data_IF_775560631996
#
_entry.id   IF_775560631996
#
_cell.length_a   1.000
_cell.length_b   1.000
_cell.length_c   1.000
_cell.angle_alpha   90.00
_cell.angle_beta   90.00
_cell.angle_gamma   90.00
#
_symmetry.space_group_name_H-M   'P 1'
#
loop_
_entity.id
_entity.type
_entity.pdbx_description
1 polymer ?
#
# COMPACT_ATOMS: atom_id res chain seq x y z
N UNK A 1 -3.35 46.87 -30.91
CA UNK A 1 -4.87 46.54 -31.78
C UNK A 1 -4.56 45.13 -32.25
N UNK A 2 -4.98 43.75 -31.33
CA UNK A 2 -5.63 42.38 -31.97
C UNK A 2 -5.19 41.26 -30.67
N UNK A 3 -7.16 41.66 -30.34
CA UNK A 3 -7.94 40.70 -29.39
C UNK A 3 -8.14 39.40 -29.97
N UNK A 4 -7.14 38.08 -30.18
CA UNK A 4 -8.15 37.13 -30.55
C UNK A 4 -8.37 36.14 -29.37
N UNK A 5 -10.13 36.15 -29.41
CA UNK A 5 -10.76 35.55 -28.57
C UNK A 5 -11.63 34.22 -29.50
N UNK A 6 -11.45 32.94 -29.38
CA UNK A 6 -11.73 32.14 -29.90
C UNK A 6 -12.95 31.74 -28.55
N UNK A 7 -13.94 31.39 -28.80
CA UNK A 7 -15.27 30.87 -28.56
C UNK A 7 -16.33 29.82 -28.97
N UNK A 8 -16.09 29.25 -28.34
CA UNK A 8 -16.33 27.71 -28.49
C UNK A 8 -17.36 27.70 -27.47
N UNK A 9 -19.44 27.75 -27.65
CA UNK A 9 -19.87 26.99 -26.48
C UNK A 9 -20.73 25.86 -26.66
N UNK A 10 -20.36 24.72 -26.76
CA UNK A 10 -21.52 23.92 -27.34
C UNK A 10 -22.68 24.06 -26.09
N UNK A 11 -23.61 24.19 -27.07
CA UNK A 11 -25.47 24.39 -26.25
C UNK A 11 -25.67 22.84 -26.17
N UNK A 12 -26.02 22.67 -25.27
CA UNK A 12 -26.48 21.52 -24.57
C UNK A 12 -28.67 21.61 -25.15
N UNK A 13 -29.30 21.17 -25.88
CA UNK A 13 -30.55 21.32 -25.55
C UNK A 13 -31.29 20.06 -25.09
N UNK A 14 -32.08 19.67 -24.05
CA UNK A 14 -33.30 18.81 -23.95
C UNK A 14 -34.08 18.84 -24.95
N UNK A 15 -34.55 17.37 -24.74
CA UNK A 15 -36.00 17.29 -25.96
C UNK A 15 -36.85 17.48 -24.78
N UNK A 16 -37.87 18.17 -24.89
CA UNK A 16 -39.35 18.42 -24.33
C UNK A 16 -39.98 17.16 -25.35
N UNK A 17 -40.58 16.22 -24.65
CA UNK A 17 -42.03 15.56 -24.84
C UNK A 17 -42.66 14.92 -24.31
N UNK A 18 -43.19 15.82 -23.15
CA UNK A 18 -44.06 14.99 -21.98
C UNK A 18 -45.68 15.38 -22.54
N UNK A 19 -46.13 13.92 -22.62
CA UNK A 19 -47.45 13.71 -23.27
C UNK A 19 -48.11 12.63 -21.70
N UNK A 20 -49.20 12.73 -20.87
CA UNK A 20 -49.59 12.22 -20.02
C UNK A 20 -50.00 10.61 -20.88
N UNK A 21 -49.75 9.48 -20.57
CA UNK A 21 -50.96 8.15 -20.60
C UNK A 21 -50.76 7.72 -19.33
N UNK A 22 -52.15 7.75 -19.77
CA UNK A 22 -52.67 6.58 -18.06
C UNK A 22 -52.84 5.27 -18.03
N UNK A 23 -52.72 4.75 -16.65
CA UNK A 23 -51.95 3.26 -17.15
C UNK A 23 -52.93 2.30 -17.34
N UNK A 24 -52.41 1.45 -18.27
CA UNK A 24 -53.33 0.47 -18.76
C UNK A 24 -54.25 -0.60 -17.53
N UNK A 25 -55.43 -1.18 -17.72
CA UNK A 25 -56.97 -1.97 -16.92
C UNK A 25 -55.71 -3.15 -16.91
N UNK A 26 -55.84 -3.97 -15.94
CA UNK A 26 -55.64 -5.19 -15.36
C UNK A 26 -56.34 -6.33 -15.98
N UNK A 27 -55.78 -6.73 -16.70
CA UNK A 27 -56.22 -7.98 -18.12
C UNK A 27 -56.53 -8.85 -16.67
N UNK A 28 -57.40 -9.88 -16.61
CA UNK A 28 -57.72 -10.90 -15.89
C UNK A 28 -57.00 -12.34 -16.44
N UNK A 29 -56.15 -12.88 -15.48
CA UNK A 29 -55.53 -13.85 -16.27
C UNK A 29 -56.51 -15.61 -15.73
N UNK A 30 -57.11 -15.80 -17.32
CA UNK A 30 -57.68 -17.57 -17.20
C UNK A 30 -56.49 -17.92 -16.85
N UNK A 31 -56.96 -19.32 -15.83
CA UNK A 31 -55.84 -20.57 -15.20
C UNK A 31 -55.73 -21.35 -16.58
N UNK A 32 -55.24 -22.10 -16.75
CA UNK A 32 -54.94 -23.55 -17.31
C UNK A 32 -54.06 -24.26 -15.94
N UNK A 33 -54.39 -25.39 -16.04
CA UNK A 33 -54.73 -26.89 -15.33
C UNK A 33 -53.44 -26.80 -14.68
N UNK A 34 -53.70 -27.87 -13.65
CA UNK A 34 -52.46 -28.61 -12.83
C UNK A 34 -51.02 -28.22 -12.34
N UNK A 35 -50.95 -27.88 -11.07
CA UNK A 35 -49.86 -28.02 -10.33
C UNK A 35 -48.81 -28.92 -10.63
N UNK A 36 -47.82 -29.00 -11.46
CA UNK A 36 -46.60 -30.37 -11.00
C UNK A 36 -46.73 -30.71 -8.97
N UNK A 37 -46.86 -31.46 -9.00
CA UNK A 37 -46.65 -32.51 -7.75
C UNK A 37 -44.75 -32.07 -7.66
N UNK A 38 -44.28 -31.91 -6.36
CA UNK A 38 -42.82 -31.97 -5.96
C UNK A 38 -42.51 -33.34 -5.91
N UNK A 39 -41.44 -33.37 -6.36
CA UNK A 39 -40.70 -34.97 -6.26
C UNK A 39 -41.00 -35.79 -5.18
N UNK A 40 -41.34 -36.88 -5.39
CA UNK A 40 -41.60 -37.30 -3.93
C UNK A 40 -39.87 -38.08 -3.42
N UNK A 41 -39.67 -37.53 -2.41
CA UNK A 41 -38.09 -37.75 -1.18
C UNK A 41 -38.09 -39.43 -1.57
N UNK A 42 -37.39 -39.74 -2.62
CA UNK A 42 -36.34 -40.94 -2.39
C UNK A 42 -35.51 -41.02 -2.17
N UNK A 43 -35.19 -41.69 -0.43
CA UNK A 43 -34.45 -41.46 0.22
C UNK A 43 -33.55 -42.77 -0.12
N UNK A 44 -32.42 -42.05 -0.94
CA UNK A 44 -31.26 -43.18 -1.25
C UNK A 44 -29.78 -42.75 -0.88
N UNK A 45 -28.97 -43.14 -0.74
CA UNK A 45 -27.63 -42.55 -0.79
C UNK A 45 -27.14 -42.25 -2.01
N UNK A 46 -27.48 -40.78 -2.12
CA UNK A 46 -26.57 -40.33 -3.40
C UNK A 46 -24.71 -40.66 -3.42
N UNK A 47 -24.71 -41.65 -4.64
CA UNK A 47 -23.67 -42.00 -4.70
C UNK A 47 -22.49 -40.47 -5.53
N UNK A 48 -21.63 -40.34 -4.92
CA UNK A 48 -20.85 -39.12 -5.24
C UNK A 48 -20.97 -38.85 -6.89
N UNK A 49 -21.09 -37.91 -7.86
CA UNK A 49 -21.02 -37.80 -9.74
C UNK A 49 -19.11 -37.62 -8.97
N UNK A 50 -18.62 -38.25 -9.77
CA UNK A 50 -17.06 -38.83 -9.87
C UNK A 50 -17.02 -38.33 -11.29
N UNK A 51 -16.70 -36.65 -11.36
CA UNK A 51 -15.91 -35.86 -12.78
C UNK A 51 -16.64 -34.24 -12.23
N UNK A 52 -16.98 -33.68 -11.25
CA UNK A 52 -17.23 -32.75 -11.00
C UNK A 52 -15.81 -31.77 -10.79
N UNK A 53 -15.42 -31.37 -11.50
CA UNK A 53 -13.50 -30.74 -11.19
C UNK A 53 -13.48 -29.55 -10.75
N UNK A 54 -13.88 -28.89 -9.36
CA UNK A 54 -13.87 -28.32 -8.32
C UNK A 54 -12.56 -27.19 -8.30
N UNK A 55 -13.27 -25.96 -8.37
CA UNK A 55 -11.98 -24.84 -8.69
C UNK A 55 -11.28 -24.81 -7.48
N UNK A 56 -9.91 -24.36 -7.68
CA UNK A 56 -8.81 -24.54 -6.76
C UNK A 56 -8.99 -23.49 -5.69
N UNK A 57 -8.84 -23.77 -4.18
CA UNK A 57 -9.61 -22.52 -3.51
C UNK A 57 -8.52 -22.55 -2.63
N UNK A 58 -8.21 -20.91 -2.30
CA UNK A 58 -7.07 -21.01 -1.26
C UNK A 58 -7.63 -21.00 0.08
N UNK A 59 -7.15 -21.79 1.01
CA UNK A 59 -7.72 -22.25 2.08
C UNK A 59 -6.26 -21.01 3.65
N UNK A 60 -5.18 -20.74 3.01
CA UNK A 60 -4.05 -19.77 3.27
C UNK A 60 -3.14 -19.09 3.11
N UNK A 61 -2.84 -17.87 3.37
CA UNK A 61 -2.13 -17.69 2.76
C UNK A 61 -0.71 -16.92 3.93
N UNK A 62 0.32 -17.45 3.63
CA UNK A 62 1.64 -17.12 4.70
C UNK A 62 2.64 -15.99 3.89
N UNK A 63 2.44 -14.82 3.87
CA UNK A 63 3.29 -13.79 3.97
C UNK A 63 4.80 -14.00 4.29
N UNK A 64 5.60 -14.59 4.84
CA UNK A 64 6.82 -15.31 5.08
C UNK A 64 7.58 -13.67 5.99
N UNK A 65 7.06 -13.20 6.84
CA UNK A 65 7.62 -11.88 7.26
C UNK A 65 8.96 -11.94 7.31
N UNK A 66 9.23 -13.18 8.25
CA UNK A 66 10.79 -13.06 8.33
C UNK A 66 11.41 -13.54 7.61
N UNK A 67 11.51 -13.89 6.67
CA UNK A 67 12.39 -14.40 5.75
C UNK A 67 12.36 -13.22 4.56
N UNK A 68 11.21 -12.47 4.44
CA UNK A 68 11.09 -11.49 3.36
C UNK A 68 11.83 -9.88 4.08
N UNK A 69 11.82 -10.39 5.61
CA UNK A 69 12.18 -8.95 6.05
C UNK A 69 13.62 -8.97 6.46
N UNK A 70 14.14 -9.84 6.28
CA UNK A 70 15.84 -9.98 6.24
C UNK A 70 16.28 -9.71 4.82
N UNK A 71 15.11 -10.22 3.89
CA UNK A 71 15.99 -10.08 2.70
C UNK A 71 15.66 -8.71 1.66
N UNK A 72 14.93 -8.05 2.44
CA UNK A 72 14.37 -6.45 1.69
C UNK A 72 14.79 -5.51 3.26
N UNK A 73 15.60 -5.57 4.09
CA UNK A 73 16.18 -5.30 4.70
C UNK A 73 15.43 -4.46 5.78
N UNK A 74 14.37 -4.91 6.03
CA UNK A 74 12.64 -4.33 6.81
C UNK A 74 12.17 -5.12 8.25
N UNK A 75 13.25 -5.88 8.84
CA UNK A 75 12.72 -6.92 9.78
C UNK A 75 12.64 -5.94 11.18
N UNK A 76 13.64 -4.61 11.38
CA UNK A 76 13.47 -3.75 12.40
C UNK A 76 12.35 -3.33 12.41
N UNK A 77 11.17 -2.73 11.94
CA UNK A 77 10.06 -2.61 11.83
C UNK A 77 8.87 -2.69 12.70
N UNK A 78 8.83 -2.25 13.65
CA UNK A 78 7.32 -2.68 15.11
C UNK A 78 6.42 -3.19 14.04
N UNK A 79 6.00 -2.89 13.38
CA UNK A 79 4.85 -3.31 12.45
C UNK A 79 5.50 -5.31 11.92
N UNK A 80 6.62 -5.35 11.61
CA UNK A 80 6.67 -6.63 11.33
C UNK A 80 7.10 -7.55 12.49
N UNK A 81 7.65 -7.05 13.53
CA UNK A 81 7.54 -7.27 15.28
C UNK A 81 6.30 -7.63 15.92
N UNK A 82 5.13 -7.31 15.85
CA UNK A 82 4.12 -6.90 16.41
C UNK A 82 3.64 -8.78 17.02
N UNK A 83 3.47 -8.86 18.15
CA UNK A 83 2.98 -10.18 18.43
C UNK A 83 1.35 -10.54 18.60
N UNK A 84 0.76 -9.27 17.75
CA UNK A 84 -0.48 -9.26 17.14
C UNK A 84 -0.74 -8.45 15.91
N UNK A 85 -1.48 -9.50 14.81
CA UNK A 85 -1.68 -8.91 13.29
C UNK A 85 -0.44 -8.49 12.71
N UNK A 86 1.21 -9.00 13.11
CA UNK A 86 2.25 -8.39 12.34
C UNK A 86 2.18 -8.17 10.77
N UNK A 87 2.31 -7.36 10.27
CA UNK A 87 2.62 -6.73 9.05
C UNK A 87 3.54 -7.02 7.89
N UNK A 88 3.48 -7.54 6.72
CA UNK A 88 5.23 -7.27 5.85
C UNK A 88 5.40 -6.31 5.09
N UNK A 89 6.80 -5.87 5.42
CA UNK A 89 7.07 -4.56 5.09
C UNK A 89 7.78 -4.86 4.10
N UNK A 90 7.80 -4.83 2.36
CA UNK A 90 8.73 -4.87 1.60
C UNK A 90 9.41 -4.06 0.80
N UNK A 91 10.14 -3.86 -0.21
CA UNK A 91 10.85 -2.62 -0.84
C UNK A 91 10.49 -2.70 -2.41
N UNK A 92 10.05 -2.01 -3.45
CA UNK A 92 10.04 -2.02 -4.99
C UNK A 92 11.16 -2.66 -5.48
N UNK A 93 10.74 -3.15 -6.57
CA UNK A 93 12.06 -3.29 -7.34
C UNK A 93 12.56 -4.47 -6.76
N UNK A 94 11.56 -5.59 -5.88
CA UNK A 94 12.79 -6.35 -5.38
C UNK A 94 11.40 -7.79 -5.28
N UNK A 95 11.94 -8.76 -5.31
CA UNK A 95 10.68 -10.11 -5.31
C UNK A 95 10.79 -10.48 -3.67
N UNK A 96 9.79 -10.89 -3.57
CA UNK A 96 9.29 -11.66 -2.25
C UNK A 96 8.40 -12.31 -2.33
N UNK A 97 8.53 -13.41 -1.37
CA UNK A 97 7.72 -14.92 -1.32
C UNK A 97 6.89 -15.09 -0.31
N UNK A 98 5.54 -15.35 -1.00
CA UNK A 98 4.10 -15.95 -0.10
C UNK A 98 3.87 -17.36 -0.57
N UNK A 99 3.50 -17.73 0.84
CA UNK A 99 3.10 -19.21 0.89
C UNK A 99 1.59 -19.72 0.50
N UNK A 100 1.27 -20.31 -0.06
CA UNK A 100 -0.28 -20.22 -0.22
C UNK A 100 -0.31 -22.16 -0.13
N UNK A 101 -1.40 -22.23 0.42
CA UNK A 101 -1.98 -23.52 1.07
C UNK A 101 -3.39 -23.71 0.12
N UNK A 102 -3.49 -24.60 -0.69
CA UNK A 102 -4.53 -24.29 -1.82
C UNK A 102 -5.79 -26.12 -0.92
N UNK A 103 -7.00 -25.55 -1.83
CA UNK A 103 -7.83 -27.15 -1.61
C UNK A 103 -7.12 -28.40 -2.20
N UNK A 104 -6.14 -28.31 -3.38
CA UNK A 104 -5.96 -29.04 -3.71
C UNK A 104 -4.75 -28.64 -4.82
N UNK A 105 -3.63 -29.89 -5.06
CA UNK A 105 -2.83 -29.54 -5.98
C UNK A 105 -2.97 -28.54 -7.07
N UNK A 106 -1.70 -27.62 -7.29
CA UNK A 106 -2.40 -26.85 -8.52
C UNK A 106 -2.07 -27.43 -9.70
N UNK A 107 -2.47 -27.35 -10.70
CA UNK A 107 -1.78 -27.93 -12.45
C UNK A 107 -2.11 -27.07 -13.36
N UNK A 108 -0.96 -26.23 -13.66
CA UNK A 108 -1.22 -25.19 -14.55
C UNK A 108 -2.15 -25.54 -15.87
N UNK A 109 -2.13 -26.73 -16.44
CA UNK A 109 -2.98 -27.10 -17.72
C UNK A 109 -4.55 -26.76 -17.23
N UNK A 110 -4.61 -26.48 -16.27
CA UNK A 110 -5.84 -26.61 -15.66
C UNK A 110 -6.65 -25.49 -14.89
N UNK A 111 -5.30 -24.73 -13.85
CA UNK A 111 -6.08 -23.39 -13.31
C UNK A 111 -5.42 -22.27 -13.75
N UNK A 112 -5.79 -21.38 -13.46
CA UNK A 112 -5.29 -20.35 -13.28
C UNK A 112 -5.53 -19.61 -12.37
N UNK A 113 -4.38 -18.73 -11.94
CA UNK A 113 -3.93 -18.16 -10.47
C UNK A 113 -3.90 -16.78 -10.67
N UNK A 114 -4.27 -15.59 -10.91
CA UNK A 114 -4.22 -14.26 -10.63
C UNK A 114 -4.30 -13.33 -9.16
N UNK A 115 -2.76 -12.32 -9.15
CA UNK A 115 -3.10 -11.73 -8.47
C UNK A 115 -3.40 -10.17 -8.17
N UNK A 116 -4.04 -9.78 -7.43
CA UNK A 116 -5.06 -8.12 -7.60
C UNK A 116 -4.03 -7.59 -6.55
N UNK A 117 -3.66 -6.67 -6.80
CA UNK A 117 -2.95 -5.68 -6.09
C UNK A 117 -3.62 -4.50 -6.07
N UNK A 118 -3.85 -3.86 -4.49
CA UNK A 118 -4.87 -2.84 -4.89
C UNK A 118 -4.21 -1.64 -3.57
N UNK A 119 -3.74 -0.35 -3.87
CA UNK A 119 -3.49 0.77 -3.04
C UNK A 119 -4.68 0.78 -1.80
N UNK A 120 -4.09 0.62 -0.71
CA UNK A 120 -5.64 0.44 0.20
C UNK A 120 -6.44 1.85 1.07
N UNK A 121 -5.47 3.11 0.55
CA UNK A 121 -6.38 3.96 1.15
C UNK A 121 -7.13 4.57 -0.58
N UNK A 122 -6.80 3.94 -0.94
CA UNK A 122 -7.76 4.15 -3.03
C UNK A 122 -8.98 4.04 -3.02
N UNK A 123 -10.19 4.47 -2.82
CA UNK A 123 -11.44 4.42 -2.81
C UNK A 123 -11.94 3.77 -4.23
N UNK A 124 -10.97 4.02 -5.41
CA UNK A 124 -11.56 3.49 -6.73
C UNK A 124 -10.20 2.96 -7.07
N UNK A 125 -9.95 2.15 -6.75
CA UNK A 125 -8.40 1.33 -7.60
C UNK A 125 -8.55 1.43 -9.25
N UNK A 126 -7.41 1.70 -9.80
CA UNK A 126 -7.58 1.62 -11.10
C UNK A 126 -6.42 1.44 -12.01
N UNK A 127 -6.06 0.74 -12.80
CA UNK A 127 -4.57 0.50 -13.66
C UNK A 127 -3.91 2.21 -14.17
N UNK A 128 -4.88 3.05 -14.19
CA UNK A 128 -4.39 4.24 -15.58
C UNK A 128 -4.09 5.51 -13.84
N UNK A 129 -4.21 4.67 -13.01
CA UNK A 129 -3.49 5.51 -11.45
C UNK A 129 -2.25 5.01 -10.81
N UNK A 130 -2.09 3.72 -11.69
CA UNK A 130 -1.38 2.52 -10.64
C UNK A 130 -1.60 2.01 -9.06
N UNK A 131 -3.10 2.25 -9.40
CA UNK A 131 -3.41 1.61 -7.69
C UNK A 131 -4.09 0.62 -7.74
N UNK A 132 -4.12 0.16 -9.39
CA UNK A 132 -4.69 -1.56 -9.22
C UNK A 132 -3.82 -2.34 -10.16
N UNK A 133 -3.03 -3.36 -9.86
CA UNK A 133 -2.27 -4.13 -10.65
C UNK A 133 -2.84 -5.66 -10.41
N UNK A 134 -3.41 -6.32 -11.54
CA UNK A 134 -3.45 -7.78 -11.98
C UNK A 134 -2.51 -8.24 -12.41
N UNK A 135 -1.70 -9.57 -11.89
CA UNK A 135 -0.83 -10.22 -12.03
C UNK A 135 -1.04 -11.34 -12.30
N UNK A 136 -0.80 -12.07 -13.46
CA UNK A 136 -1.04 -13.81 -13.63
C UNK A 136 0.30 -14.39 -12.83
N UNK A 137 0.03 -15.77 -12.44
CA UNK A 137 0.80 -15.96 -11.87
C UNK A 137 1.59 -17.06 -13.33
N UNK A 138 2.89 -16.50 -13.10
CA UNK A 138 4.09 -17.23 -14.51
C UNK A 138 4.53 -18.46 -14.07
N UNK A 139 5.00 -19.17 -15.08
CA UNK A 139 5.36 -20.60 -15.06
C UNK A 139 7.14 -20.19 -14.03
N UNK A 140 7.70 -21.25 -13.38
CA UNK A 140 8.69 -21.44 -13.18
C UNK A 140 9.83 -21.03 -13.81
N UNK A 141 11.04 -20.71 -13.64
CA UNK A 141 12.05 -19.99 -14.50
C UNK A 141 11.80 -19.23 -15.38
N UNK A 142 10.78 -18.65 -15.39
CA UNK A 142 10.21 -17.47 -16.01
C UNK A 142 11.16 -15.91 -15.20
N UNK A 143 11.68 -15.33 -16.59
CA UNK A 143 12.50 -14.48 -16.17
C UNK A 143 11.52 -13.09 -16.06
N UNK A 144 12.23 -12.10 -14.85
CA UNK A 144 11.58 -10.87 -14.27
C UNK A 144 11.69 -9.61 -15.00
N UNK A 145 10.30 -9.48 -15.45
CA UNK A 145 10.51 -8.40 -16.19
C UNK A 145 10.56 -7.10 -15.49
N UNK A 146 10.25 -5.87 -16.26
CA UNK A 146 10.78 -4.84 -15.23
C UNK A 146 9.17 -4.05 -14.25
N UNK A 147 8.24 -4.78 -15.05
CA UNK A 147 6.60 -4.71 -14.55
C UNK A 147 6.37 -5.44 -13.36
N UNK A 148 5.22 -5.39 -12.80
CA UNK A 148 5.02 -6.20 -11.62
C UNK A 148 4.77 -7.86 -12.20
N UNK A 149 5.04 -8.72 -11.70
CA UNK A 149 5.10 -9.71 -11.90
C UNK A 149 5.11 -10.85 -10.09
N UNK A 150 4.72 -12.39 -10.74
CA UNK A 150 4.37 -13.33 -9.90
C UNK A 150 4.62 -14.61 -10.80
N UNK A 151 5.80 -15.39 -10.12
CA UNK A 151 6.48 -16.07 -10.75
C UNK A 151 6.59 -17.64 -9.72
N UNK A 152 5.83 -18.52 -10.07
CA UNK A 152 5.98 -19.78 -9.53
C UNK A 152 7.16 -20.23 -8.77
N UNK A 153 7.90 -20.43 -7.62
CA UNK A 153 8.91 -20.50 -7.19
C UNK A 153 8.62 -22.35 -6.59
N UNK A 154 8.06 -22.51 -5.75
CA UNK A 154 8.16 -24.26 -5.68
C UNK A 154 6.44 -24.55 -5.69
N UNK A 155 6.10 -25.78 -5.79
CA UNK A 155 4.98 -26.65 -5.69
C UNK A 155 5.00 -27.68 -5.10
N UNK A 156 4.77 -28.13 -4.42
CA UNK A 156 4.72 -29.53 -3.15
C UNK A 156 3.21 -29.71 -2.68
N UNK A 157 2.74 -30.90 -3.61
CA UNK A 157 1.35 -30.96 -3.13
C UNK A 157 0.03 -30.25 -3.43
N UNK A 158 -0.29 -29.44 -1.96
CA UNK A 158 -1.28 -28.41 -2.21
C UNK A 158 -0.87 -26.77 -1.72
N UNK A 159 0.60 -27.11 -1.61
CA UNK A 159 1.07 -26.10 -1.42
C UNK A 159 2.31 -24.99 -2.26
N UNK A 160 1.64 -24.19 -3.04
CA UNK A 160 2.96 -23.35 -3.50
C UNK A 160 3.85 -22.06 -3.05
N UNK A 161 4.49 -21.67 -3.38
CA UNK A 161 5.83 -20.58 -2.84
C UNK A 161 5.75 -19.74 -4.07
N UNK A 162 5.31 -18.83 -3.86
CA UNK A 162 5.48 -17.71 -5.54
C UNK A 162 5.99 -16.71 -5.09
N UNK A 163 7.09 -16.15 -5.81
CA UNK A 163 7.72 -15.15 -5.62
C UNK A 163 7.10 -13.97 -6.46
N UNK A 164 6.74 -12.87 -6.08
CA UNK A 164 5.98 -11.52 -6.27
C UNK A 164 7.05 -10.57 -6.12
N UNK A 165 6.99 -9.72 -6.92
CA UNK A 165 7.88 -8.70 -7.34
C UNK A 165 7.08 -7.14 -8.01
N UNK A 166 7.04 -6.44 -7.25
CA UNK A 166 6.75 -4.61 -7.06
C UNK A 166 7.57 -4.56 -8.48
N UNK A 167 7.02 -3.37 -9.48
CA UNK A 167 7.71 -2.84 -10.36
C UNK A 167 8.39 -1.66 -9.63
N UNK A 168 10.02 -1.58 -10.14
CA UNK A 168 10.44 -0.94 -9.20
C UNK A 168 10.15 0.76 -8.96
N UNK A 169 9.03 1.33 -9.65
CA UNK A 169 8.66 2.56 -9.80
C UNK A 169 6.64 2.23 -9.18
N UNK A 170 7.11 1.28 -8.27
CA UNK A 170 5.25 0.85 -7.76
C UNK A 170 5.37 2.08 -7.07
N UNK A 171 3.46 2.42 -6.50
CA UNK A 171 3.60 3.22 -5.52
C UNK A 171 3.97 3.10 -4.11
N UNK A 172 4.68 3.64 -3.42
CA UNK A 172 4.90 3.53 -2.09
C UNK A 172 3.59 3.71 -0.97
N UNK A 173 3.44 2.86 -0.25
CA UNK A 173 2.41 3.05 0.92
C UNK A 173 1.84 1.79 1.22
N UNK A 174 0.90 1.34 2.03
CA UNK A 174 -0.16 0.34 1.80
C UNK A 174 -0.67 -0.25 0.79
N UNK A 175 -0.86 -1.74 0.66
CA UNK A 175 -1.17 -2.30 -0.68
C UNK A 175 -2.07 -3.74 0.12
N UNK A 176 -3.15 -4.20 -0.35
CA UNK A 176 -3.58 -5.02 -0.40
C UNK A 176 -3.66 -6.67 -1.46
N UNK A 177 -4.16 -7.12 -0.60
CA UNK A 177 -3.49 -8.54 -1.72
C UNK A 177 -5.11 -9.28 -2.55
N UNK A 178 -5.59 -9.73 -3.46
CA UNK A 178 -6.17 -10.78 -3.52
C UNK A 178 -5.90 -11.60 -4.77
N UNK A 179 -6.59 -12.62 -4.37
CA UNK A 179 -5.88 -13.76 -5.42
C UNK A 179 -7.02 -14.79 -5.92
N UNK A 180 -7.35 -14.27 -7.26
CA UNK A 180 -8.25 -14.82 -7.97
C UNK A 180 -7.88 -16.51 -8.13
N UNK A 181 -8.50 -17.28 -8.33
CA UNK A 181 -8.62 -19.00 -8.87
C UNK A 181 -9.52 -19.21 -9.66
N UNK A 182 -9.18 -19.83 -10.86
CA UNK A 182 -9.93 -20.05 -12.26
C UNK A 182 -9.97 -21.74 -12.58
N UNK A 183 -10.70 -21.97 -12.94
CA UNK A 183 -10.73 -23.30 -13.82
C UNK A 183 -10.81 -22.82 -15.07
N UNK A 184 -10.08 -23.58 -15.90
CA UNK A 184 -10.53 -23.33 -17.62
C UNK A 184 -11.52 -23.24 -18.11
N UNK A 185 -12.10 -24.19 -17.58
CA UNK A 185 -13.50 -24.57 -18.41
C UNK A 185 -14.99 -24.37 -17.58
N UNK A 186 -14.68 -23.91 -16.16
CA UNK A 186 -15.97 -23.23 -15.52
C UNK A 186 -15.16 -23.36 -13.92
N UNK A 187 -16.11 -21.73 -13.43
CA UNK A 187 -16.43 -21.57 -12.09
C UNK A 187 -14.91 -20.47 -11.72
N UNK A 188 -14.98 -19.40 -10.68
CA UNK A 188 -14.09 -18.52 -10.16
C UNK A 188 -14.32 -18.40 -8.83
N UNK A 189 -13.11 -18.43 -8.00
CA UNK A 189 -12.99 -17.86 -6.41
C UNK A 189 -11.70 -16.90 -6.24
N UNK A 190 -12.32 -15.91 -5.30
CA UNK A 190 -11.47 -14.61 -5.20
C UNK A 190 -11.29 -15.40 -3.73
N UNK A 191 -10.01 -15.11 -2.69
CA UNK A 191 -9.57 -14.81 -2.00
C UNK A 191 -9.26 -13.77 -1.53
N UNK A 192 -9.37 -12.94 -0.12
CA UNK A 192 -9.08 -11.84 0.25
C UNK A 192 -7.86 -11.75 1.59
N UNK A 193 -6.81 -11.69 1.35
CA UNK A 193 -6.03 -11.73 2.43
C UNK A 193 -6.32 -10.53 3.46
N UNK A 194 -6.67 -11.12 4.78
CA UNK A 194 -7.23 -10.17 5.48
C UNK A 194 -6.13 -8.93 5.70
N UNK A 195 -4.73 -8.93 5.94
CA UNK A 195 -4.05 -7.63 6.09
C UNK A 195 -3.46 -7.22 5.36
N UNK A 196 -3.15 -5.86 5.50
CA UNK A 196 -2.46 -4.99 3.91
C UNK A 196 -0.95 -5.47 4.16
N UNK A 197 -0.24 -5.27 3.40
CA UNK A 197 1.27 -5.16 3.25
C UNK A 197 1.94 -3.85 3.07
N UNK A 198 3.53 -3.22 3.15
CA UNK A 198 3.64 -2.16 2.67
C UNK A 198 4.62 -2.21 1.44
N UNK A 199 5.01 -1.17 0.66
CA UNK A 199 5.94 -1.26 -0.08
C UNK A 199 6.24 0.04 0.11
N UNK A 200 7.85 -0.03 -0.03
CA UNK A 200 8.38 1.09 0.48
C UNK A 200 9.95 1.50 -0.87
N UNK A 201 10.57 2.75 -1.20
CA UNK A 201 11.59 2.69 -1.91
C UNK A 201 12.54 1.64 -1.67
N UNK A 202 13.40 1.73 -2.99
CA UNK A 202 14.33 0.25 -2.68
C UNK A 202 15.87 0.85 -2.81
N UNK A 203 16.84 1.54 -1.97
CA UNK A 203 17.81 1.74 -2.56
C UNK A 203 19.23 0.79 -2.60
N UNK A 204 18.45 -0.45 -2.46
CA UNK A 204 19.29 -1.75 -3.35
C UNK A 204 19.12 -2.07 -4.67
N UNK A 205 17.80 -1.47 -4.73
CA UNK A 205 17.62 -2.19 -6.17
C UNK A 205 18.15 -0.84 -7.70
N UNK A 206 18.75 -1.28 -8.41
CA UNK A 206 19.52 -0.50 -9.49
C UNK A 206 18.26 -0.03 -10.15
N UNK A 207 17.36 -0.11 -10.17
CA UNK A 207 16.34 0.45 -11.08
C UNK A 207 15.27 1.53 -10.61
N UNK A 208 15.44 1.66 -8.60
CA UNK A 208 15.00 2.24 -8.38
C UNK A 208 15.93 3.82 -8.46
N UNK A 209 15.03 4.81 -8.31
CA UNK A 209 15.34 6.18 -8.42
C UNK A 209 16.47 6.71 -7.56
N UNK A 210 16.08 5.64 -6.03
CA UNK A 210 17.19 5.99 -4.69
C UNK A 210 18.08 5.27 -4.81
N UNK A 211 18.18 4.75 -5.70
CA UNK A 211 19.54 3.14 -5.86
C UNK A 211 20.86 4.19 -4.95
N UNK A 212 21.38 3.27 -4.22
CA UNK A 212 22.48 3.80 -3.39
C UNK A 212 23.84 2.48 -3.62
N UNK A 213 24.70 2.89 -4.20
CA UNK A 213 25.49 2.12 -3.65
C UNK A 213 26.69 2.80 -3.04
N UNK A 214 26.83 1.41 -2.15
CA UNK A 214 27.70 1.42 -0.99
C UNK A 214 27.23 1.05 0.32
N UNK A 215 27.60 -0.17 1.05
CA UNK A 215 26.78 -0.78 1.98
C UNK A 215 26.84 -0.16 3.19
N UNK A 216 28.34 0.67 2.97
CA UNK A 216 28.60 1.61 4.45
C UNK A 216 27.28 2.95 4.37
N UNK A 217 27.29 3.33 2.97
CA UNK A 217 26.11 4.39 2.51
C UNK A 217 24.63 3.94 3.04
N UNK A 218 24.49 2.95 2.33
CA UNK A 218 23.02 2.13 3.16
C UNK A 218 22.85 1.71 4.49
N UNK A 219 23.96 1.50 5.33
CA UNK A 219 23.60 1.71 7.19
C UNK A 219 23.66 3.03 7.07
N UNK A 220 24.31 3.53 6.98
CA UNK A 220 24.20 5.06 7.45
C UNK A 220 23.26 6.12 6.94
N UNK A 221 22.81 6.18 5.90
CA UNK A 221 21.90 6.77 5.55
C UNK A 221 20.40 5.91 5.89
N UNK A 222 20.51 4.68 5.76
CA UNK A 222 18.66 4.11 5.71
C UNK A 222 18.82 3.57 6.98
N UNK A 223 19.67 2.60 7.40
CA UNK A 223 19.17 1.43 8.71
C UNK A 223 19.65 2.08 9.83
N UNK A 224 21.21 3.53 10.29
CA UNK A 224 21.18 3.66 11.58
C UNK A 224 19.98 5.38 11.45
N UNK A 225 19.67 4.53 12.66
CA UNK A 225 17.83 5.01 13.36
C UNK A 225 18.77 5.82 14.76
N UNK A 226 20.10 6.55 14.55
CA UNK A 226 20.66 7.58 15.55
C UNK A 226 21.80 7.92 14.71
N UNK A 227 21.76 9.38 14.94
CA UNK A 227 22.65 9.94 13.84
C UNK A 227 23.29 11.55 15.24
N UNK A 228 24.33 12.69 14.44
CA UNK A 228 24.45 13.63 15.08
C UNK A 228 23.79 14.92 14.05
N UNK A 229 23.11 15.94 14.55
CA UNK A 229 22.95 17.20 14.11
C UNK A 229 24.11 17.97 14.98
N UNK A 230 24.70 18.79 14.10
CA UNK A 230 25.51 19.78 14.43
C UNK A 230 24.92 21.17 14.87
N UNK A 231 25.41 21.75 15.92
CA UNK A 231 24.75 22.72 16.29
C UNK A 231 25.98 23.55 16.60
N UNK A 232 25.44 24.79 17.48
CA UNK A 232 26.33 26.05 17.85
C UNK A 232 26.99 27.03 16.84
N UNK A 233 27.78 27.35 16.88
CA UNK A 233 28.76 28.66 15.94
C UNK A 233 29.88 28.04 15.14
N UNK A 234 30.19 28.42 14.27
CA UNK A 234 31.92 27.94 13.51
C UNK A 234 32.75 27.86 13.50
N UNK A 235 32.81 28.29 15.15
CA UNK A 235 34.27 28.39 15.87
C UNK A 235 33.72 27.36 17.27
N UNK A 236 32.87 26.84 17.47
CA UNK A 236 32.48 26.29 18.93
C UNK A 236 30.92 25.18 18.10
N UNK A 237 31.57 23.93 17.31
CA UNK A 237 30.74 23.17 17.09
C UNK A 237 30.27 22.44 18.19
N UNK A 238 28.55 21.64 18.61
CA UNK A 238 28.24 21.31 19.05
C UNK A 238 27.64 19.93 18.43
N UNK A 239 27.76 18.68 18.49
CA UNK A 239 27.41 17.81 18.54
C UNK A 239 26.32 17.69 18.67
N UNK A 240 25.37 16.95 18.76
CA UNK A 240 24.20 16.66 19.68
C UNK A 240 23.07 15.05 18.76
N UNK A 241 23.58 14.28 19.71
CA UNK A 241 22.81 13.25 19.46
C UNK A 241 21.33 13.33 18.83
N UNK A 242 21.25 12.73 17.72
CA UNK A 242 19.22 12.28 17.64
C UNK A 242 18.95 11.06 17.65
N UNK A 243 18.19 11.16 17.94
CA UNK A 243 17.35 8.99 17.87
C UNK A 243 16.51 9.49 16.69
N UNK A 244 16.58 9.29 15.35
CA UNK A 244 15.96 9.13 14.26
C UNK A 244 14.28 8.12 14.65
N UNK A 245 14.93 6.64 15.34
CA UNK A 245 13.83 5.68 15.00
C UNK A 245 13.08 5.72 14.33
N UNK A 246 13.42 5.59 13.53
CA UNK A 246 12.05 5.16 11.91
C UNK A 246 11.45 3.81 12.08
N UNK A 247 12.05 2.79 13.04
CA UNK A 247 11.57 1.55 12.86
C UNK A 247 10.93 1.91 14.11
N UNK A 248 10.41 2.36 14.80
CA UNK A 248 9.57 2.48 16.28
C UNK A 248 8.27 2.54 15.74
N UNK A 249 7.72 2.34 16.74
CA UNK A 249 5.57 1.96 16.87
C UNK A 249 5.22 3.39 15.95
N UNK A 250 4.32 3.40 15.27
CA UNK A 250 3.58 4.60 14.50
C UNK A 250 4.62 5.38 13.75
N UNK A 251 5.46 5.18 13.42
CA UNK A 251 6.47 6.40 12.62
C UNK A 251 6.21 5.99 11.50
N UNK A 252 6.21 4.84 10.86
CA UNK A 252 6.13 4.32 9.57
C UNK A 252 4.76 4.66 8.80
N UNK A 253 3.59 4.29 9.90
CA UNK A 253 1.95 4.77 9.64
C UNK A 253 2.37 6.57 9.23
N UNK A 254 2.93 7.19 10.84
CA UNK A 254 3.18 8.91 10.49
C UNK A 254 3.30 9.07 9.35
N UNK A 255 4.43 8.83 9.01
CA UNK A 255 4.85 9.26 7.34
C UNK A 255 4.00 9.33 6.41
N UNK A 256 3.53 8.29 6.23
CA UNK A 256 2.56 7.45 5.06
C UNK A 256 1.60 8.72 5.38
N UNK A 257 0.69 8.79 6.55
CA UNK A 257 0.03 9.64 6.99
C UNK A 257 0.15 11.42 6.31
N UNK A 258 1.31 11.67 6.73
CA UNK A 258 2.49 13.11 6.27
C UNK A 258 2.38 13.29 5.10
N UNK A 259 2.25 12.09 4.00
CA UNK A 259 2.28 12.21 2.59
C UNK A 259 1.03 11.89 1.99
N UNK A 260 0.18 11.09 2.65
CA UNK A 260 -0.94 10.77 1.88
C UNK A 260 -2.43 11.89 2.12
N UNK A 261 -2.19 12.18 3.83
CA UNK A 261 -3.29 13.22 4.34
C UNK A 261 -3.19 14.72 4.21
N UNK A 262 -2.07 14.70 4.81
CA UNK A 262 -1.49 16.18 5.11
C UNK A 262 -0.83 17.02 3.87
N UNK A 263 -0.47 16.35 3.07
CA UNK A 263 0.70 16.31 2.07
C UNK A 263 -0.44 16.47 1.07
N UNK A 264 -1.52 15.63 1.34
CA UNK A 264 -2.05 15.52 -0.18
C UNK A 264 -1.90 15.00 -1.60
N UNK A 265 -0.51 14.28 -1.58
CA UNK A 265 0.14 13.80 -3.06
C UNK A 265 -0.99 12.47 -3.28
N UNK A 266 -0.62 13.07 -4.88
CA UNK A 266 -1.09 12.15 -5.80
C UNK A 266 -0.58 10.91 -5.32
N UNK A 267 -1.35 9.52 -5.99
CA UNK A 267 -1.04 8.28 -5.83
C UNK A 267 0.10 8.13 -6.88
N UNK A 268 -0.09 8.42 -8.15
CA UNK A 268 1.49 8.70 -8.73
C UNK A 268 2.23 9.37 -8.55
N UNK A 269 2.16 10.40 -7.63
CA UNK A 269 3.19 11.32 -6.97
C UNK A 269 3.93 10.20 -5.74
N UNK A 270 3.66 9.72 -5.18
CA UNK A 270 4.08 8.48 -4.29
C UNK A 270 5.16 7.38 -5.02
N UNK A 271 4.86 7.63 -5.95
CA UNK A 271 5.92 6.60 -7.10
C UNK A 271 7.10 7.57 -7.29
N UNK A 272 7.18 8.92 -7.02
CA UNK A 272 8.67 9.53 -7.04
C UNK A 272 8.93 9.93 -5.86
N UNK A 273 10.07 9.78 -5.60
CA UNK A 273 11.21 9.90 -4.40
C UNK A 273 11.26 12.09 -4.39
N UNK A 274 10.94 12.58 -5.43
CA UNK A 274 11.26 13.95 -5.51
C UNK A 274 9.71 14.26 -4.85
N UNK A 275 8.68 14.14 -5.51
CA UNK A 275 7.99 14.70 -5.36
C UNK A 275 7.39 14.71 -3.62
N UNK A 276 7.47 13.26 -3.29
CA UNK A 276 7.45 12.76 -1.91
C UNK A 276 8.25 13.52 -0.67
N UNK A 277 9.68 13.57 -1.35
CA UNK A 277 10.20 14.70 -0.75
C UNK A 277 9.98 15.49 -0.88
N UNK A 278 9.57 16.60 -1.39
CA UNK A 278 8.96 18.12 -1.56
C UNK A 278 7.83 18.08 -0.53
N UNK A 279 6.60 16.96 -0.38
CA UNK A 279 5.24 17.13 0.20
C UNK A 279 5.72 16.93 1.25
N UNK A 280 6.58 15.86 2.54
CA UNK A 280 7.33 15.53 3.41
C UNK A 280 7.90 16.94 3.93
N UNK A 281 8.82 17.26 3.29
CA UNK A 281 8.82 19.01 3.73
C UNK A 281 8.57 20.26 4.28
N UNK A 282 7.35 20.38 3.28
CA UNK A 282 5.82 20.89 3.70
C UNK A 282 5.41 20.41 4.28
N UNK A 283 4.94 19.23 4.82
CA UNK A 283 3.90 18.44 5.61
C UNK A 283 4.65 18.57 7.41
N UNK A 284 5.97 18.66 7.37
CA UNK A 284 6.48 18.41 8.67
C UNK A 284 6.42 20.20 9.08
N UNK A 285 6.74 20.70 8.60
CA UNK A 285 6.45 22.18 8.65
C UNK A 285 5.00 22.68 9.05
N UNK A 286 4.52 23.29 9.57
CA UNK A 286 3.63 24.06 10.25
C UNK A 286 2.77 25.28 9.55
N UNK A 287 2.84 25.39 8.54
CA UNK A 287 2.55 27.29 7.93
C UNK A 287 0.81 27.36 8.47
N UNK A 288 0.55 26.61 8.16
CA UNK A 288 -1.30 26.75 7.97
C UNK A 288 -2.22 25.31 9.01
N UNK A 289 -1.59 25.34 10.27
CA UNK A 289 -2.30 24.34 11.90
C UNK A 289 -1.95 22.90 10.97
N UNK A 290 -0.96 22.65 10.07
CA UNK A 290 -2.05 20.76 9.30
C UNK A 290 -0.69 20.17 9.70
N UNK A 291 0.66 20.68 9.83
CA UNK A 291 1.81 20.12 9.86
C UNK A 291 2.03 19.26 11.06
N UNK A 292 3.22 18.67 11.09
CA UNK A 292 3.70 17.29 12.01
C UNK A 292 4.22 18.46 13.22
N UNK A 293 4.57 19.69 12.73
CA UNK A 293 5.41 20.34 14.20
C UNK A 293 4.92 21.96 13.47
N UNK A 294 5.24 22.41 15.04
CA UNK A 294 4.91 24.14 14.95
C UNK A 294 6.59 25.15 15.57
N UNK A 295 6.49 25.88 14.81
CA UNK A 295 7.80 26.64 14.90
C UNK A 295 7.83 27.50 16.39
N UNK A 296 9.05 27.76 16.67
CA UNK A 296 8.89 28.99 17.99
C UNK A 296 9.98 29.44 18.09
N UNK A 297 10.89 30.73 18.14
CA UNK A 297 11.68 30.99 18.42
C UNK A 297 12.01 31.96 18.90
N UNK A 298 10.88 32.40 20.23
CA UNK A 298 10.94 33.32 21.17
C UNK A 298 11.52 32.16 22.44
N UNK A 299 11.37 32.89 23.49
CA UNK A 299 11.20 32.42 24.95
C UNK A 299 10.66 32.01 25.70
N UNK A 300 8.80 32.26 25.08
CA UNK A 300 8.12 31.52 26.30
C UNK A 300 7.58 30.44 24.90
N UNK A 301 7.85 29.13 25.91
CA UNK A 301 7.58 27.66 25.12
C UNK A 301 6.09 27.56 26.20
N UNK A 302 5.36 28.52 26.34
CA UNK A 302 4.31 27.69 27.19
C UNK A 302 3.32 26.90 26.40
N UNK A 303 2.63 25.90 27.35
CA UNK A 303 2.14 24.78 26.32
C UNK A 303 2.03 23.90 25.15
N UNK A 304 4.04 23.65 25.67
CA UNK A 304 4.63 23.09 24.06
C UNK A 304 5.71 22.63 24.92
N UNK A 305 6.92 22.40 24.11
CA UNK A 305 8.37 21.55 24.34
C UNK A 305 9.31 22.39 23.96
N UNK A 306 9.96 23.33 24.82
CA UNK A 306 11.11 23.97 24.41
C UNK A 306 11.94 22.94 23.43
N UNK A 307 12.27 23.52 22.27
CA UNK A 307 13.06 23.08 20.94
C UNK A 307 13.98 22.63 21.34
N UNK A 308 15.09 22.54 22.37
CA UNK A 308 16.43 22.11 23.13
C UNK A 308 16.33 21.14 23.64
N UNK A 309 14.94 20.76 24.54
CA UNK A 309 14.84 19.11 25.13
C UNK A 309 14.41 18.15 24.05
N UNK A 310 14.08 18.42 22.74
CA UNK A 310 13.71 17.17 22.28
C UNK A 310 15.44 16.26 22.03
N UNK A 311 15.57 15.02 21.87
CA UNK A 311 16.34 14.07 21.69
C UNK A 311 16.11 13.56 20.82
N UNK A 312 15.01 13.13 19.85
CA UNK A 312 14.96 12.29 18.88
C UNK A 312 13.54 12.63 18.30
N UNK A 313 13.11 12.01 17.07
CA UNK A 313 11.92 12.75 16.33
C UNK A 313 10.21 11.36 16.84
N UNK A 314 10.64 10.25 17.41
CA UNK A 314 9.82 9.78 17.71
C UNK A 314 8.77 9.68 18.53
N UNK A 315 8.68 10.62 20.10
CA UNK A 315 8.00 11.38 20.47
C UNK A 315 6.98 12.29 20.01
N UNK A 316 7.51 13.19 18.61
CA UNK A 316 7.46 14.25 17.82
C UNK A 316 6.09 13.62 16.89
N UNK A 317 7.00 12.31 16.36
CA UNK A 317 5.60 11.34 15.22
C UNK A 317 4.58 11.15 16.00
N UNK A 318 5.11 10.29 17.35
CA UNK A 318 3.67 9.43 17.50
C UNK A 318 2.88 10.44 18.30
N UNK A 319 3.11 11.85 18.68
CA UNK A 319 2.21 12.36 19.44
C UNK A 319 1.61 13.15 18.64
N UNK A 320 2.10 13.68 17.29
CA UNK A 320 1.14 14.19 15.95
C UNK A 320 0.33 12.96 15.41
N UNK A 321 0.79 11.76 15.62
CA UNK A 321 0.04 10.66 14.77
C UNK A 321 -1.25 10.36 16.13
N UNK A 322 -1.30 10.81 17.42
CA UNK A 322 -2.52 10.16 17.58
C UNK A 322 -3.31 11.58 18.19
N UNK A 323 -2.78 12.38 18.05
CA UNK A 323 -3.63 13.87 18.18
C UNK A 323 -4.43 14.32 16.65
N UNK A 324 -3.53 14.57 15.94
CA UNK A 324 -3.68 14.80 14.59
C UNK A 324 -3.64 15.59 14.47
N UNK A 325 -2.90 16.83 15.35
CA UNK A 325 -2.25 18.38 15.60
C UNK A 325 -0.65 18.24 15.75
N UNK A 326 -0.45 19.92 15.35
CA UNK A 326 0.46 20.52 15.35
C UNK A 326 1.83 20.41 16.49
N UNK A 327 2.99 20.06 17.02
CA UNK A 327 3.54 19.35 18.25
C UNK A 327 4.16 20.70 17.91
N UNK A 328 4.03 21.27 19.06
CA UNK A 328 4.69 22.12 19.95
C UNK A 328 5.68 22.03 20.95
N UNK A 329 7.03 22.32 20.69
CA UNK A 329 7.84 23.29 19.29
C UNK A 329 8.92 22.87 18.59
N UNK A 330 9.33 23.14 17.65
CA UNK A 330 10.34 23.04 17.06
C UNK A 330 11.26 24.28 16.96
N UNK A 331 12.18 24.02 16.35
CA UNK A 331 13.56 24.84 15.96
C UNK A 331 14.20 23.85 14.25
N UNK A 332 15.12 24.81 13.66
CA UNK A 332 15.77 24.65 11.99
C UNK A 332 16.33 22.81 12.25
N UNK A 333 16.86 22.35 13.48
CA UNK A 333 17.42 21.17 13.89
C UNK A 333 16.16 20.56 14.18
N UNK A 334 15.03 20.62 14.66
CA UNK A 334 14.16 20.02 14.80
C UNK A 334 13.19 19.25 13.69
N UNK A 335 12.73 20.17 13.21
CA UNK A 335 12.49 20.62 11.72
C UNK A 335 13.09 18.91 10.96
N UNK A 336 14.82 19.40 11.03
CA UNK A 336 15.45 18.50 10.14
C UNK A 336 15.34 17.29 10.79
N UNK A 337 15.63 17.01 12.33
CA UNK A 337 15.29 15.38 12.20
C UNK A 337 14.39 14.86 12.19
N UNK A 338 12.76 15.19 12.33
CA UNK A 338 12.33 14.32 12.04
C UNK A 338 11.67 14.59 10.56
N UNK A 339 11.98 15.63 9.72
CA UNK A 339 12.00 15.13 8.01
C UNK A 339 12.67 14.19 7.53
N UNK A 340 14.03 13.91 8.80
CA UNK A 340 15.45 13.43 8.11
C UNK A 340 14.40 11.49 8.43
N UNK A 341 13.89 11.50 9.83
CA UNK A 341 13.26 10.33 9.93
C UNK A 341 12.17 9.89 9.19
N UNK A 342 11.11 11.27 8.40
CA UNK A 342 10.41 10.64 7.80
C UNK A 342 10.65 10.54 5.88
N UNK A 343 11.77 10.89 6.02
CA UNK A 343 12.33 10.65 4.68
C UNK A 343 13.17 8.87 4.85
N UNK A 344 13.86 9.07 5.82
CA UNK A 344 14.64 7.45 5.91
C UNK A 344 13.37 6.52 5.87
N UNK A 345 11.99 6.07 5.99
CA UNK A 345 11.08 5.09 5.87
C UNK A 345 10.96 4.65 4.49
N UNK A 346 10.84 6.17 3.84
CA UNK A 346 10.22 5.93 2.10
C UNK A 346 11.18 5.79 1.37
N UNK A 347 12.80 6.48 1.83
CA UNK A 347 13.02 7.15 0.24
C UNK A 347 14.70 6.46 0.14
N UNK A 348 15.33 5.98 1.83
CA UNK A 348 16.44 5.78 2.15
C UNK A 348 15.74 4.14 2.30
#
# INVERSE_FOLDING_TARGET
MGKCFSSFQAVFKPNEANTPQSPPRRQSTRRPESLPKPPSVVDGPEKPVEGVEEVLVVKEVDLLLKENGLLHHTEQYDVMEREKDPLLVVRRGQGFVISITLSRGYNSEKDGISFIFTVQDAEKPSYGQGTLMAVPLLAKGTEPGTAWNAVLDSCTENMIRVKVTPAADAIVGKWKIDIDTKLKNDGAVSYSHKHPFYILFNPWCRQDQVFLEGEDLLQEYVLADTGLIWRGSYNRLRPCVWKFAQFEKDVLDCSLYLVSNVGKLTFAGRADPVKTSRVLSAAVNSPDDNGALMGNWGDDFGGGTPPTKWIGSMKILQKYYKDKKPVKYGQCWVFSGVLTTSKSHLFN
#
